data_IF_846879078557
#
_entry.id   IF_846879078557
#
_cell.length_a   1.000
_cell.length_b   1.000
_cell.length_c   1.000
_cell.angle_alpha   90.00
_cell.angle_beta   90.00
_cell.angle_gamma   90.00
#
_symmetry.space_group_name_H-M   'P 1'
#
loop_
_entity.id
_entity.type
_entity.pdbx_description
1 polymer ?
#
# COMPACT_ATOMS: atom_id res chain seq x y z
N UNK A 1 2.81 -41.02 -23.68
CA UNK A 1 2.68 -41.40 -22.18
C UNK A 1 3.39 -40.78 -21.22
N UNK A 2 2.72 -39.54 -20.82
CA UNK A 2 2.89 -39.04 -19.53
C UNK A 2 1.88 -38.31 -19.08
N UNK A 3 1.34 -38.69 -17.76
CA UNK A 3 0.14 -38.54 -17.09
C UNK A 3 -0.43 -36.76 -17.09
N UNK A 4 -1.84 -36.30 -17.59
CA UNK A 4 -2.74 -35.17 -17.31
C UNK A 4 -2.82 -35.19 -15.35
N UNK A 5 -1.62 -34.68 -14.76
CA UNK A 5 -1.37 -33.78 -13.80
C UNK A 5 -2.73 -33.01 -13.66
N UNK A 6 -3.78 -33.91 -13.06
CA UNK A 6 -4.94 -32.85 -12.14
C UNK A 6 -4.77 -32.29 -11.50
N UNK A 7 -5.09 -30.77 -11.75
CA UNK A 7 -4.74 -30.06 -10.97
C UNK A 7 -6.43 -29.95 -10.17
N UNK A 8 -6.09 -30.66 -8.97
CA UNK A 8 -6.78 -30.18 -7.60
C UNK A 8 -6.00 -29.43 -6.37
N UNK A 9 -6.44 -28.19 -6.15
CA UNK A 9 -7.58 -28.10 -5.45
C UNK A 9 -7.89 -26.19 -5.55
N UNK A 10 -8.73 -25.82 -6.50
CA UNK A 10 -9.46 -24.41 -6.28
C UNK A 10 -10.30 -24.73 -5.52
N UNK A 11 -9.86 -23.84 -4.43
CA UNK A 11 -10.22 -23.06 -3.30
C UNK A 11 -11.58 -23.17 -3.76
N UNK A 12 -13.07 -23.78 -3.33
CA UNK A 12 -14.40 -23.61 -3.35
C UNK A 12 -14.21 -21.69 -3.35
N UNK A 13 -14.89 -20.43 -3.65
CA UNK A 13 -15.42 -19.86 -3.63
C UNK A 13 -15.54 -19.19 -2.17
N UNK A 14 -15.16 -18.28 -1.34
CA UNK A 14 -15.95 -18.01 0.53
C UNK A 14 -17.26 -17.57 0.32
N UNK A 15 -18.06 -18.17 0.42
CA UNK A 15 -19.35 -17.65 -0.06
C UNK A 15 -20.13 -17.04 1.12
N UNK A 16 -19.39 -16.39 2.35
CA UNK A 16 -19.52 -15.97 3.51
C UNK A 16 -19.22 -14.70 3.21
N UNK A 17 -20.27 -13.78 3.96
CA UNK A 17 -20.24 -12.42 3.85
C UNK A 17 -18.82 -11.67 4.48
N UNK A 18 -18.19 -10.41 4.07
CA UNK A 18 -17.72 -9.71 4.59
C UNK A 18 -17.49 -9.70 6.23
N UNK A 19 -18.87 -9.30 6.89
CA UNK A 19 -18.32 -9.50 8.74
C UNK A 19 -18.59 -10.89 8.99
N UNK A 20 -18.54 -11.91 8.12
CA UNK A 20 -19.10 -13.39 8.68
C UNK A 20 -17.01 -14.03 8.89
N UNK A 21 -16.50 -13.93 7.55
CA UNK A 21 -14.92 -13.70 7.80
C UNK A 21 -14.13 -12.80 8.41
N UNK A 22 -14.76 -11.31 8.77
CA UNK A 22 -13.72 -10.43 9.64
C UNK A 22 -14.17 -11.35 11.26
N UNK A 23 -15.23 -11.64 11.61
CA UNK A 23 -15.44 -12.73 12.98
C UNK A 23 -14.54 -13.63 12.82
N UNK A 24 -14.72 -14.35 12.12
CA UNK A 24 -13.74 -15.49 12.09
C UNK A 24 -12.48 -15.64 12.13
N UNK A 25 -11.74 -14.27 11.47
CA UNK A 25 -10.32 -13.62 11.27
C UNK A 25 -10.21 -13.52 12.96
N UNK A 26 -11.04 -12.41 13.54
CA UNK A 26 -10.65 -11.95 15.05
C UNK A 26 -11.02 -13.09 15.77
N UNK A 27 -11.37 -13.86 15.64
CA UNK A 27 -11.43 -15.78 16.25
C UNK A 27 -10.52 -16.06 16.50
N UNK A 28 -9.77 -15.92 15.34
CA UNK A 28 -8.60 -16.61 14.69
C UNK A 28 -7.45 -15.70 15.01
N UNK A 29 -7.64 -14.29 15.44
CA UNK A 29 -6.45 -13.32 16.20
C UNK A 29 -6.53 -13.53 17.51
N UNK A 30 -7.86 -13.82 18.26
CA UNK A 30 -7.19 -14.12 19.69
C UNK A 30 -7.23 -15.09 20.32
N UNK A 31 -7.14 -16.55 19.47
CA UNK A 31 -6.18 -17.75 19.42
C UNK A 31 -5.02 -17.29 19.30
N UNK A 32 -4.18 -16.26 18.39
CA UNK A 32 -3.07 -16.44 18.34
C UNK A 32 -2.27 -15.75 19.63
N UNK A 33 -2.78 -14.57 20.24
CA UNK A 33 -2.26 -14.09 21.33
C UNK A 33 -2.23 -15.19 22.44
N UNK A 34 -3.46 -16.05 22.68
CA UNK A 34 -3.23 -16.38 23.59
C UNK A 34 -2.30 -17.68 23.46
N UNK A 35 -1.47 -18.42 22.41
CA UNK A 35 -1.11 -19.41 21.90
C UNK A 35 0.60 -19.42 22.17
N UNK A 36 1.43 -19.65 22.98
CA UNK A 36 2.97 -19.29 22.75
C UNK A 36 3.26 -20.14 21.44
N UNK A 37 2.91 -21.44 20.75
CA UNK A 37 2.96 -21.92 19.80
C UNK A 37 2.19 -21.77 18.58
N UNK A 38 1.87 -20.17 18.77
CA UNK A 38 1.35 -19.55 17.57
C UNK A 38 1.26 -19.96 15.82
N UNK A 39 2.92 -19.44 16.00
CA UNK A 39 3.65 -20.16 14.77
C UNK A 39 3.34 -20.99 14.09
N UNK A 40 2.95 -22.46 15.08
CA UNK A 40 2.27 -23.87 14.30
C UNK A 40 0.97 -23.81 14.08
N UNK A 41 0.15 -22.60 14.26
CA UNK A 41 -1.28 -22.61 13.37
C UNK A 41 -1.45 -21.39 12.56
N UNK A 42 -0.18 -21.40 11.84
CA UNK A 42 -0.05 -20.19 10.52
C UNK A 42 0.38 -21.77 9.77
N UNK A 43 0.44 -20.94 8.44
CA UNK A 43 1.64 -21.55 7.33
C UNK A 43 2.45 -20.67 6.67
N UNK A 44 2.98 -20.93 5.72
CA UNK A 44 3.98 -20.57 4.40
C UNK A 44 2.94 -20.07 3.63
N UNK A 45 2.82 -18.73 3.28
CA UNK A 45 2.61 -18.15 2.21
C UNK A 45 2.84 -19.11 0.67
N UNK A 46 1.44 -18.92 -0.22
CA UNK A 46 1.81 -20.09 -1.42
C UNK A 46 2.28 -18.95 -2.50
N UNK A 47 2.87 -19.38 -3.47
CA UNK A 47 3.99 -18.50 -4.66
C UNK A 47 2.83 -17.03 -4.69
N UNK A 48 1.47 -17.45 -5.24
CA UNK A 48 1.02 -16.76 -5.07
C UNK A 48 0.28 -15.17 -4.62
N UNK A 49 0.84 -15.50 -2.99
CA UNK A 49 0.54 -14.88 -2.13
C UNK A 49 2.09 -13.98 -2.36
N UNK A 50 2.69 -14.16 -2.55
CA UNK A 50 4.28 -14.00 -2.64
C UNK A 50 4.59 -13.04 -3.77
N UNK A 51 3.90 -13.48 -4.82
CA UNK A 51 3.48 -12.82 -6.12
C UNK A 51 2.69 -11.30 -5.87
N UNK A 52 1.68 -11.46 -5.26
CA UNK A 52 0.52 -10.59 -4.92
C UNK A 52 1.43 -9.63 -3.66
N UNK A 53 2.07 -9.93 -3.20
CA UNK A 53 2.57 -8.86 -2.18
C UNK A 53 4.15 -8.21 -2.60
N UNK A 54 4.79 -8.92 -3.51
CA UNK A 54 5.35 -8.04 -4.64
C UNK A 54 5.01 -7.02 -5.11
N UNK A 55 4.10 -6.98 -6.14
CA UNK A 55 3.20 -6.26 -6.92
C UNK A 55 2.65 -5.03 -5.91
N UNK A 56 2.22 -5.73 -4.69
CA UNK A 56 1.74 -4.24 -4.47
C UNK A 56 3.05 -3.79 -3.39
N UNK A 57 4.12 -4.04 -3.24
CA UNK A 57 5.41 -3.41 -2.65
C UNK A 57 5.44 -2.61 -4.08
N UNK A 58 5.58 -2.98 -5.54
CA UNK A 58 6.35 -2.57 -6.36
C UNK A 58 5.42 -1.71 -7.21
N UNK A 59 4.21 -1.49 -6.88
CA UNK A 59 3.02 -0.50 -7.59
C UNK A 59 3.25 0.93 -6.34
N UNK A 60 3.39 0.18 -5.38
CA UNK A 60 3.03 1.52 -4.54
C UNK A 60 4.54 2.13 -4.80
N UNK A 61 5.79 1.58 -4.57
CA UNK A 61 7.26 2.23 -4.88
C UNK A 61 7.03 3.34 -6.46
N UNK A 62 6.29 3.12 -7.67
CA UNK A 62 6.18 3.23 -8.34
C UNK A 62 5.32 4.94 -8.24
N UNK A 63 3.96 4.39 -7.62
CA UNK A 63 3.18 5.47 -7.26
C UNK A 63 4.18 6.80 -6.43
N UNK A 64 4.83 6.11 -5.70
CA UNK A 64 6.16 6.94 -4.68
C UNK A 64 6.56 8.06 -6.02
N UNK A 65 7.39 7.27 -7.03
CA UNK A 65 8.09 7.89 -8.04
C UNK A 65 7.49 8.50 -8.62
N UNK A 66 6.40 8.58 -9.13
CA UNK A 66 5.37 9.35 -10.25
C UNK A 66 4.55 10.23 -9.40
N UNK A 67 4.78 10.68 -7.98
CA UNK A 67 3.77 11.14 -6.83
C UNK A 67 5.46 12.53 -6.86
N UNK A 68 6.66 11.89 -6.63
CA UNK A 68 8.08 12.85 -7.05
C UNK A 68 7.84 13.50 -8.02
N UNK A 69 7.93 12.77 -9.28
CA UNK A 69 7.94 13.78 -10.71
C UNK A 69 6.46 14.65 -10.69
N UNK A 70 5.25 14.32 -10.06
CA UNK A 70 4.27 15.00 -10.08
C UNK A 70 4.60 16.49 -9.25
N UNK A 71 5.05 15.95 -8.12
CA UNK A 71 5.68 17.37 -7.47
C UNK A 71 6.04 18.42 -7.95
N UNK A 72 7.38 17.82 -8.48
CA UNK A 72 8.84 18.73 -9.07
C UNK A 72 7.75 19.59 -10.67
N UNK A 73 7.10 18.41 -11.12
CA UNK A 73 6.33 19.31 -12.78
C UNK A 73 5.34 20.53 -11.93
N UNK A 74 4.79 20.07 -11.22
CA UNK A 74 4.06 21.30 -10.13
C UNK A 74 4.66 22.21 -10.12
N UNK A 75 4.98 22.11 -9.14
CA UNK A 75 6.37 23.41 -8.23
C UNK A 75 7.18 24.30 -9.42
N UNK A 76 7.61 23.07 -10.64
CA UNK A 76 8.12 24.19 -11.28
C UNK A 76 7.21 25.42 -12.08
N UNK A 77 6.04 24.36 -12.57
CA UNK A 77 5.12 25.40 -12.86
C UNK A 77 4.40 26.87 -11.73
N UNK A 78 4.36 26.20 -10.64
CA UNK A 78 3.58 27.55 -9.77
C UNK A 78 4.77 28.45 -8.88
N UNK A 79 5.86 27.96 -8.74
CA UNK A 79 6.75 28.63 -8.49
C UNK A 79 7.96 28.90 -9.13
N UNK A 80 8.54 28.65 -10.50
CA UNK A 80 9.61 28.71 -11.36
C UNK A 80 10.37 27.94 -10.86
N UNK A 81 10.36 27.39 -10.04
CA UNK A 81 11.68 26.16 -9.07
C UNK A 81 12.15 25.14 -10.25
N UNK A 82 13.56 25.18 -10.33
CA UNK A 82 14.26 24.27 -11.36
C UNK A 82 15.09 23.18 -10.74
N UNK A 83 14.68 23.36 -9.04
CA UNK A 83 15.74 22.24 -8.82
C UNK A 83 15.09 21.11 -8.46
N UNK A 84 15.45 19.62 -8.12
CA UNK A 84 15.03 18.33 -7.93
C UNK A 84 14.55 18.65 -6.28
N UNK A 85 13.43 19.11 -5.91
CA UNK A 85 12.74 19.28 -4.59
C UNK A 85 12.62 18.11 -4.01
N UNK A 86 11.85 17.03 -4.78
CA UNK A 86 11.30 16.18 -4.25
C UNK A 86 12.10 14.27 -4.60
N UNK A 87 13.05 14.96 -4.68
CA UNK A 87 14.23 13.27 -5.01
C UNK A 87 14.84 13.59 -3.45
N UNK A 88 14.50 14.54 -2.49
CA UNK A 88 15.15 14.29 -1.10
C UNK A 88 14.15 13.65 0.20
N UNK A 89 12.59 13.59 -0.86
CA UNK A 89 11.52 14.08 0.61
C UNK A 89 11.84 12.53 1.04
N UNK A 90 11.30 12.32 2.67
CA UNK A 90 10.80 10.65 3.20
C UNK A 90 9.18 10.68 2.53
N UNK A 91 8.48 9.42 2.41
CA UNK A 91 7.50 9.14 2.23
C UNK A 91 6.21 9.62 2.19
N UNK A 92 6.47 10.14 4.18
CA UNK A 92 5.33 11.20 4.60
C UNK A 92 5.80 12.54 4.30
N UNK A 93 6.49 12.64 3.87
CA UNK A 93 6.83 14.79 3.37
C UNK A 93 6.50 14.37 1.40
N UNK A 94 6.18 13.35 1.00
CA UNK A 94 5.74 13.29 -0.37
C UNK A 94 4.24 13.74 -0.24
N UNK A 95 3.49 12.70 0.45
CA UNK A 95 2.21 12.49 0.54
C UNK A 95 1.99 14.16 0.80
N UNK A 96 2.74 15.44 2.15
CA UNK A 96 2.43 16.19 2.56
C UNK A 96 2.54 17.12 1.09
N UNK A 97 3.25 17.06 0.50
CA UNK A 97 3.50 18.47 -1.13
C UNK A 97 3.01 17.83 -2.10
N UNK A 98 2.17 16.18 -2.38
CA UNK A 98 1.20 16.43 -3.51
C UNK A 98 0.08 16.67 -2.48
N UNK A 99 -0.45 17.25 -1.43
CA UNK A 99 -1.47 17.98 -1.13
C UNK A 99 -1.16 19.60 -0.98
N UNK A 100 0.10 19.98 -0.89
CA UNK A 100 0.38 21.04 -1.21
C UNK A 100 0.14 22.13 -2.17
N UNK A 101 0.99 20.81 -3.28
CA UNK A 101 0.87 21.18 -4.69
C UNK A 101 -0.69 21.94 -5.71
N UNK A 102 -1.24 20.76 -4.98
CA UNK A 102 -2.99 20.43 -5.11
C UNK A 102 -3.50 21.45 -4.42
N UNK A 103 -2.71 22.40 -3.86
CA UNK A 103 -3.53 23.43 -2.89
C UNK A 103 -3.58 24.53 -3.79
N UNK A 104 -2.27 24.77 -4.19
CA UNK A 104 -1.53 26.16 -4.88
C UNK A 104 -2.18 25.59 -6.23
N UNK A 105 -2.17 24.86 -6.64
CA UNK A 105 -2.73 24.80 -8.07
C UNK A 105 -4.19 25.35 -8.54
N UNK A 106 -4.22 26.59 -9.05
CA UNK A 106 -5.31 27.36 -9.89
C UNK A 106 -5.81 26.59 -11.09
N UNK A 107 -4.82 26.27 -11.69
CA UNK A 107 -4.99 25.95 -13.20
C UNK A 107 -5.79 24.70 -12.94
N UNK A 108 -7.08 24.21 -14.12
CA UNK A 108 -7.72 23.33 -14.37
C UNK A 108 -8.05 22.44 -12.89
N UNK A 109 -9.43 22.82 -12.25
CA UNK A 109 -9.77 22.03 -10.84
C UNK A 109 -9.56 20.66 -10.88
N UNK A 110 -9.62 19.88 -12.06
CA UNK A 110 -9.88 18.09 -11.78
C UNK A 110 -8.16 18.06 -11.65
N UNK A 111 -7.49 18.73 -11.92
CA UNK A 111 -5.59 18.13 -11.92
C UNK A 111 -5.58 17.93 -10.19
N UNK A 112 -5.96 19.08 -9.33
CA UNK A 112 -5.69 19.01 -8.19
C UNK A 112 -6.84 18.32 -7.35
N UNK A 113 -7.98 18.07 -8.07
CA UNK A 113 -8.79 17.28 -7.60
C UNK A 113 -7.82 15.38 -7.57
N UNK A 114 -7.38 15.40 -8.72
CA UNK A 114 -7.24 13.83 -9.05
C UNK A 114 -5.73 13.79 -8.32
N UNK A 115 -5.03 14.75 -8.51
CA UNK A 115 -3.64 14.58 -7.17
C UNK A 115 -4.29 14.15 -5.54
N UNK A 116 -4.67 15.07 -5.27
CA UNK A 116 -5.32 14.89 -3.84
C UNK A 116 -6.01 13.37 -3.51
N UNK A 117 -6.83 12.73 -4.78
CA UNK A 117 -7.52 11.72 -4.79
C UNK A 117 -5.95 10.68 -4.44
N UNK A 118 -5.07 10.77 -5.46
CA UNK A 118 -4.15 9.75 -5.60
C UNK A 118 -3.12 10.14 -3.77
N UNK A 119 -2.98 11.21 -3.70
CA UNK A 119 -2.68 11.39 -2.01
C UNK A 119 -2.98 10.80 -1.24
N UNK A 120 -4.38 11.04 -1.19
CA UNK A 120 -4.89 10.26 0.29
C UNK A 120 -4.86 8.22 -0.25
N UNK A 121 -4.96 8.01 -1.55
CA UNK A 121 -4.44 6.76 -1.64
C UNK A 121 -3.37 6.08 -1.25
N UNK A 122 -2.46 6.98 -1.53
CA UNK A 122 -0.91 6.68 -0.91
C UNK A 122 -0.68 6.65 0.38
N UNK A 123 -1.86 7.66 1.30
CA UNK A 123 -1.48 7.28 2.31
C UNK A 123 -2.46 6.15 2.95
N UNK A 124 -2.55 6.04 2.67
CA UNK A 124 -3.75 5.00 2.85
C UNK A 124 -2.96 3.35 2.71
N UNK A 125 -2.22 3.47 1.73
CA UNK A 125 -1.93 2.15 1.35
C UNK A 125 0.00 2.06 2.11
N UNK A 126 0.48 3.20 2.82
CA UNK A 126 2.05 3.41 3.54
C UNK A 126 2.18 2.41 4.36
N UNK A 127 0.92 2.40 5.27
CA UNK A 127 1.23 1.53 5.98
C UNK A 127 1.13 -0.29 5.84
N UNK A 128 0.57 -0.29 4.66
CA UNK A 128 0.37 -1.99 3.97
C UNK A 128 1.76 -1.98 3.59
N UNK A 129 2.37 -1.32 2.49
CA UNK A 129 3.51 -1.40 1.68
C UNK A 129 4.76 -1.32 2.88
N UNK A 130 4.82 -0.76 3.97
CA UNK A 130 5.28 -0.83 5.33
C UNK A 130 5.61 -2.05 6.08
N UNK A 131 4.54 -2.62 6.39
CA UNK A 131 4.07 -4.24 7.06
C UNK A 131 4.88 -5.24 5.95
N UNK A 132 4.12 -5.17 4.79
CA UNK A 132 4.43 -6.32 3.55
C UNK A 132 6.14 -5.95 3.94
N UNK A 133 6.54 -4.81 3.62
CA UNK A 133 7.75 -5.20 2.76
C UNK A 133 9.23 -5.33 4.13
N UNK A 134 8.60 -5.04 5.30
CA UNK A 134 9.81 -5.31 7.02
C UNK A 134 9.31 -6.46 7.34
N UNK A 135 7.97 -6.83 7.59
CA UNK A 135 7.65 -7.91 8.33
C UNK A 135 7.54 -9.16 8.11
N UNK A 136 7.24 -10.25 8.67
CA UNK A 136 7.48 -11.61 8.24
C UNK A 136 5.84 -12.07 7.77
N UNK A 137 5.58 -12.26 7.10
CA UNK A 137 4.21 -12.57 6.60
C UNK A 137 3.90 -14.63 6.31
N UNK A 138 2.84 -14.47 6.96
CA UNK A 138 2.21 -16.20 7.16
C UNK A 138 0.98 -16.19 6.73
N UNK A 139 0.50 -17.63 5.95
CA UNK A 139 -0.89 -17.76 5.55
C UNK A 139 -1.58 -18.07 7.02
N UNK A 140 -3.14 -17.51 6.61
CA UNK A 140 -3.91 -17.95 7.60
C UNK A 140 -4.63 -19.33 7.02
N UNK A 141 -4.31 -20.91 8.18
CA UNK A 141 -4.78 -21.94 7.24
C UNK A 141 -5.98 -21.69 6.64
N UNK A 142 -6.81 -22.17 5.64
CA UNK A 142 -8.19 -22.29 4.64
C UNK A 142 -8.45 -20.92 4.89
N UNK A 143 -7.85 -19.93 5.03
CA UNK A 143 -8.68 -18.30 4.65
C UNK A 143 -8.14 -17.42 3.77
N UNK A 144 -8.67 -16.85 3.39
CA UNK A 144 -7.72 -15.72 1.86
C UNK A 144 -7.60 -14.68 3.02
N UNK A 145 -6.69 -15.15 3.98
CA UNK A 145 -6.22 -14.03 4.66
C UNK A 145 -4.44 -14.01 5.17
N UNK A 146 -3.88 -13.19 5.13
CA UNK A 146 -2.11 -13.18 5.65
C UNK A 146 -2.18 -12.62 7.26
N UNK A 147 -0.95 -13.27 7.58
CA UNK A 147 -0.73 -12.55 8.82
C UNK A 147 0.80 -11.87 8.84
N UNK A 148 0.34 -10.37 9.65
CA UNK A 148 1.97 -10.18 9.18
C UNK A 148 2.56 -9.71 10.41
N UNK A 149 3.93 -10.24 10.78
CA UNK A 149 4.43 -9.69 12.38
C UNK A 149 5.57 -9.28 12.52
N UNK A 150 6.09 -8.43 13.67
CA UNK A 150 6.65 -7.85 13.69
C UNK A 150 7.56 -8.16 15.43
N UNK A 151 8.52 -7.77 15.84
CA UNK A 151 9.35 -8.10 16.92
C UNK A 151 10.03 -6.81 17.05
N UNK A 152 9.32 -5.79 16.18
CA UNK A 152 10.60 -4.49 16.21
C UNK A 152 9.51 -3.56 17.49
N UNK A 153 10.46 -3.49 18.42
CA UNK A 153 9.82 -3.09 19.68
C UNK A 153 9.35 -1.15 19.61
N UNK A 154 10.01 -0.25 18.49
CA UNK A 154 9.97 0.75 17.87
C UNK A 154 8.59 1.24 17.45
N UNK A 155 8.08 -0.26 16.79
CA UNK A 155 7.07 -0.33 15.58
C UNK A 155 6.20 -0.26 16.58
N UNK A 156 5.94 -0.98 17.77
CA UNK A 156 5.24 -1.33 18.62
C UNK A 156 4.51 -0.59 19.32
N UNK A 157 5.24 0.40 20.14
CA UNK A 157 5.53 1.18 20.80
C UNK A 157 4.57 2.74 19.82
N UNK A 158 5.21 2.63 18.46
CA UNK A 158 4.18 3.34 17.72
C UNK A 158 3.14 3.47 17.81
N UNK A 159 2.51 1.96 17.61
CA UNK A 159 1.31 1.51 17.52
C UNK A 159 0.25 1.41 18.41
N UNK A 160 0.66 1.13 19.81
CA UNK A 160 0.14 0.61 20.84
C UNK A 160 0.58 1.54 22.37
N UNK A 161 1.33 2.44 21.86
CA UNK A 161 2.09 3.34 22.46
C UNK A 161 2.42 2.72 23.90
N UNK A 162 2.76 1.29 23.96
CA UNK A 162 3.47 0.59 24.69
C UNK A 162 4.47 -0.59 24.59
N UNK A 163 5.55 -0.69 25.16
CA UNK A 163 6.50 -1.88 25.03
C UNK A 163 6.17 -3.14 24.85
N UNK A 164 6.65 -3.73 24.25
CA UNK A 164 6.35 -4.94 23.88
C UNK A 164 7.15 -5.99 24.46
N UNK A 165 6.44 -6.66 25.01
CA UNK A 165 7.44 -7.96 26.16
C UNK A 165 8.50 -8.84 24.68
N UNK A 166 9.31 -8.94 25.52
CA UNK A 166 10.06 -9.86 24.89
C UNK A 166 10.10 -11.29 24.30
N UNK A 167 8.61 -11.92 25.11
CA UNK A 167 8.01 -12.83 24.17
C UNK A 167 6.86 -12.73 23.95
N UNK A 168 6.94 -11.42 23.30
CA UNK A 168 5.43 -11.25 22.37
C UNK A 168 6.05 -10.66 21.28
N UNK A 169 5.00 -11.13 19.74
CA UNK A 169 5.14 -10.99 18.23
C UNK A 169 4.15 -10.03 18.26
N UNK A 170 4.18 -8.84 18.20
CA UNK A 170 2.70 -7.71 17.58
C UNK A 170 2.47 -8.06 15.99
N UNK A 171 1.10 -8.59 15.76
CA UNK A 171 0.78 -8.75 14.49
C UNK A 171 -0.52 -7.96 13.87
N UNK A 172 -0.77 -8.04 12.91
CA UNK A 172 -1.97 -8.00 12.47
C UNK A 172 -2.58 -8.97 11.36
N UNK A 173 -3.71 -8.78 10.93
CA UNK A 173 -4.41 -10.05 9.64
C UNK A 173 -4.98 -8.92 8.50
N UNK A 174 -4.55 -9.67 7.09
CA UNK A 174 -5.23 -8.84 6.40
C UNK A 174 -6.08 -9.68 5.48
N UNK A 175 -6.63 -9.47 5.50
CA UNK A 175 -7.68 -10.22 4.00
C UNK A 175 -6.94 -9.67 2.58
N UNK A 176 -6.78 -10.57 2.01
CA UNK A 176 -6.13 -10.42 0.80
C UNK A 176 -7.49 -10.01 -0.68
N UNK A 177 -8.91 -10.25 -0.26
CA UNK A 177 -9.99 -9.69 -1.23
C UNK A 177 -10.11 -8.31 -1.35
N UNK A 178 -9.79 -7.43 -0.21
CA UNK A 178 -10.14 -6.43 -0.14
C UNK A 178 -8.64 -5.37 -0.38
N UNK A 179 -7.89 -6.13 -0.09
CA UNK A 179 -6.36 -5.43 -0.97
C UNK A 179 -5.94 -5.57 -1.94
N UNK A 180 -6.67 -6.69 -3.22
CA UNK A 180 -6.53 -6.55 -4.38
C UNK A 180 -7.27 -5.23 -4.80
N UNK A 181 -8.74 -4.93 -4.06
CA UNK A 181 -9.38 -4.22 -4.71
C UNK A 181 -8.35 -2.66 -4.64
N UNK A 182 -7.87 -2.65 -3.59
CA UNK A 182 -7.16 -1.46 -2.82
C UNK A 182 -5.84 -1.59 -3.85
N UNK A 183 -5.46 -2.37 -4.47
CA UNK A 183 -4.38 -2.53 -5.18
C UNK A 183 -4.61 -2.39 -6.38
N UNK A 184 -5.77 -2.53 -7.38
CA UNK A 184 -6.24 -2.16 -8.43
C UNK A 184 -6.64 -0.30 -8.23
N UNK A 185 -6.97 0.11 -7.27
CA UNK A 185 -6.81 1.64 -6.86
C UNK A 185 -5.69 2.40 -7.27
N UNK A 186 -4.69 1.78 -6.39
CA UNK A 186 -3.41 1.86 -6.30
C UNK A 186 -2.76 2.11 -7.58
N UNK A 187 -2.96 0.99 -8.82
CA UNK A 187 -2.42 1.34 -9.79
C UNK A 187 -2.90 2.06 -10.65
N UNK A 188 -4.13 2.17 -10.39
CA UNK A 188 -5.04 3.63 -11.67
C UNK A 188 -4.67 4.81 -11.19
N UNK A 189 -4.02 5.11 -9.27
CA UNK A 189 -3.68 6.21 -9.10
C UNK A 189 -1.93 6.61 -9.32
N UNK A 190 -0.97 5.47 -9.42
CA UNK A 190 0.35 5.53 -10.04
C UNK A 190 0.39 5.97 -11.57
N UNK A 191 -0.54 5.27 -12.37
CA UNK A 191 -0.49 5.49 -13.56
C UNK A 191 -1.23 7.03 -13.64
N UNK A 192 -1.98 7.55 -13.20
CA UNK A 192 -2.63 8.75 -13.36
C UNK A 192 -1.06 10.07 -12.98
N UNK A 193 -1.02 9.37 -11.64
CA UNK A 193 0.52 10.64 -11.84
C UNK A 193 1.75 10.59 -12.52
N UNK A 194 2.01 9.22 -13.12
CA UNK A 194 3.02 9.18 -14.14
C UNK A 194 2.58 9.69 -15.54
N UNK A 195 1.10 9.78 -15.84
CA UNK A 195 0.58 10.63 -17.23
C UNK A 195 0.83 12.33 -16.50
N UNK A 196 -0.01 12.34 -15.89
CA UNK A 196 0.18 13.70 -15.33
C UNK A 196 1.14 14.69 -15.15
N UNK A 197 1.90 14.17 -14.69
CA UNK A 197 3.70 14.61 -15.04
C UNK A 197 4.67 14.97 -16.10
N UNK A 198 3.87 13.78 -16.85
CA UNK A 198 4.54 13.92 -18.53
C UNK A 198 3.76 14.68 -19.07
N UNK A 199 2.66 15.20 -18.66
CA UNK A 199 1.67 15.79 -19.42
C UNK A 199 2.16 17.45 -18.73
N UNK A 200 2.30 17.36 -17.18
CA UNK A 200 2.95 18.72 -16.95
C UNK A 200 4.28 19.19 -17.26
N UNK A 201 5.50 18.53 -17.41
CA UNK A 201 6.31 18.76 -18.43
C UNK A 201 6.40 19.01 -19.68
N UNK A 202 5.73 18.35 -20.57
CA UNK A 202 5.60 18.44 -21.85
C UNK A 202 4.79 19.55 -22.35
N UNK A 203 4.07 20.00 -21.46
CA UNK A 203 3.06 21.45 -21.23
C UNK A 203 3.54 23.10 -20.50
N UNK A 204 5.03 23.01 -19.92
CA UNK A 204 5.29 23.78 -18.83
C UNK A 204 5.25 25.09 -19.13
N UNK A 205 5.37 25.48 -20.16
CA UNK A 205 6.20 26.80 -21.18
C UNK A 205 4.33 27.60 -21.25
N UNK A 206 3.82 27.13 -21.24
CA UNK A 206 2.52 26.63 -21.49
C UNK A 206 1.77 27.40 -20.28
N UNK A 207 1.35 26.25 -19.23
CA UNK A 207 1.09 26.12 -17.64
C UNK A 207 1.59 27.22 -17.29
N UNK A 208 3.03 27.51 -17.40
CA UNK A 208 3.51 28.34 -16.54
C UNK A 208 3.03 29.98 -17.05
N UNK A 209 2.42 30.12 -18.11
CA UNK A 209 2.13 31.28 -18.60
C UNK A 209 0.63 31.59 -17.47
N UNK A 210 0.02 30.71 -17.51
CA UNK A 210 -1.58 30.50 -17.13
C UNK A 210 -1.55 30.83 -15.50
N UNK A 211 -0.16 30.73 -14.83
CA UNK A 211 0.08 30.48 -13.26
C UNK A 211 0.57 32.06 -12.84
#
# INVERSE_FOLDING_TARGET
MFDRIRGTIGSRPDTRSFDERLEDLQRFASGLTSDPNWLKKTELPRDSDFAFIGKFIQVYCSADLNARATINAMRFITKAEVADFAGSLNDTDVILHLNICASEWTGAPHIAEGVRKASSTLEMHRIHRHGLAHWVVRKVPGRDALVILTKNAKEAIRRDNSAQDRDEAKFGIMQLDPLRHELDKLMGHSDYLGRLANYLEANRDLLSSEH
#
